data_IF_406468420841
#
_entry.id   IF_406468420841
#
_cell.length_a   1.000
_cell.length_b   1.000
_cell.length_c   1.000
_cell.angle_alpha   90.00
_cell.angle_beta   90.00
_cell.angle_gamma   90.00
#
_symmetry.space_group_name_H-M   'P 1'
#
loop_
_entity.id
_entity.type
_entity.pdbx_description
1 polymer ?
#
# COMPACT_ATOMS: atom_id res chain seq x y z
N UNK A 1 -20.47 14.65 13.61
CA UNK A 1 -19.97 14.76 14.71
C UNK A 1 -19.77 13.61 15.76
N UNK A 2 -18.53 13.57 15.89
CA UNK A 2 -17.78 12.03 16.39
C UNK A 2 -17.07 13.24 17.42
N UNK A 3 -17.15 12.40 18.79
CA UNK A 3 -16.36 13.20 20.16
C UNK A 3 -15.00 12.59 20.15
N UNK A 4 -13.65 13.23 20.33
CA UNK A 4 -12.49 12.88 20.74
C UNK A 4 -12.46 12.76 22.06
N UNK A 5 -12.21 11.51 22.95
CA UNK A 5 -11.73 11.63 24.10
C UNK A 5 -10.18 11.83 24.26
N UNK A 6 -10.07 12.72 24.29
CA UNK A 6 -8.35 13.10 25.19
C UNK A 6 -8.10 12.54 26.38
N UNK A 7 -7.53 11.40 26.56
CA UNK A 7 -7.21 10.97 27.83
C UNK A 7 -5.53 11.76 27.45
N UNK A 8 -5.57 12.52 28.83
CA UNK A 8 -3.88 13.36 29.44
C UNK A 8 -3.88 12.34 30.49
N UNK A 9 -2.59 12.07 30.75
CA UNK A 9 -2.10 11.12 31.88
C UNK A 9 -1.28 11.34 31.99
N UNK A 10 -0.71 12.17 32.83
CA UNK A 10 0.49 12.22 33.95
C UNK A 10 1.48 11.67 34.17
N UNK A 11 2.66 12.61 34.57
CA UNK A 11 4.32 12.29 34.36
C UNK A 11 4.38 12.14 35.95
N UNK A 12 4.94 11.27 36.48
CA UNK A 12 5.94 10.70 37.72
C UNK A 12 7.91 10.87 37.24
N UNK A 13 8.27 11.87 38.65
CA UNK A 13 9.49 11.89 38.49
C UNK A 13 10.37 11.46 39.44
N UNK A 14 11.44 11.41 39.83
CA UNK A 14 13.01 10.72 40.57
C UNK A 14 12.67 9.22 40.88
N UNK A 15 13.96 8.14 41.20
CA UNK A 15 15.10 9.15 41.70
C UNK A 15 16.24 8.06 41.62
N UNK A 16 17.13 8.40 41.53
CA UNK A 16 19.26 7.74 41.23
C UNK A 16 18.72 5.95 41.92
N UNK A 17 19.62 5.77 41.14
CA UNK A 17 21.19 4.85 42.15
C UNK A 17 21.75 3.93 41.04
N UNK A 18 23.27 4.34 41.31
CA UNK A 18 24.75 4.29 40.60
C UNK A 18 24.59 2.74 40.75
N UNK A 19 25.27 2.13 39.61
CA UNK A 19 25.85 0.57 40.50
C UNK A 19 26.75 -0.12 38.95
N UNK A 20 28.20 0.33 38.52
CA UNK A 20 28.57 -0.15 37.10
C UNK A 20 28.59 -1.53 37.71
N UNK A 21 28.06 -2.46 37.24
CA UNK A 21 28.73 -3.91 36.67
C UNK A 21 30.16 -4.17 36.18
N UNK A 22 31.00 -4.76 36.20
CA UNK A 22 32.59 -4.73 35.97
C UNK A 22 32.29 -5.17 34.31
N UNK A 23 32.99 -4.49 33.55
CA UNK A 23 32.97 -4.85 32.43
C UNK A 23 33.00 -6.59 32.06
N UNK A 24 32.33 -7.26 31.19
CA UNK A 24 32.39 -8.68 30.74
C UNK A 24 32.74 -8.05 28.93
N UNK A 25 34.23 -8.82 29.01
CA UNK A 25 35.01 -8.67 27.66
C UNK A 25 34.33 -9.77 26.92
N UNK A 26 32.84 -9.23 25.92
CA UNK A 26 32.40 -9.97 24.76
C UNK A 26 33.06 -9.43 23.78
N UNK A 27 33.80 -10.77 23.30
CA UNK A 27 34.63 -10.91 21.76
C UNK A 27 33.66 -10.69 20.80
N UNK A 28 33.13 -9.61 20.34
CA UNK A 28 31.87 -9.64 19.08
C UNK A 28 32.83 -9.61 18.01
N UNK A 29 32.94 -11.14 17.69
CA UNK A 29 32.80 -11.38 16.48
C UNK A 29 32.22 -11.01 15.90
N UNK A 30 32.61 -9.87 14.71
CA UNK A 30 32.03 -9.10 13.66
C UNK A 30 31.65 -9.81 12.87
N UNK A 31 30.60 -10.14 12.73
CA UNK A 31 29.80 -10.66 11.50
C UNK A 31 29.85 -9.44 10.59
N UNK A 32 30.91 -10.04 9.49
CA UNK A 32 30.49 -9.04 8.05
C UNK A 32 29.47 -8.75 7.88
N UNK A 33 28.60 -7.44 7.95
CA UNK A 33 27.31 -7.16 7.21
C UNK A 33 27.43 -7.62 5.82
N UNK A 34 26.50 -8.39 5.56
CA UNK A 34 26.36 -8.74 3.90
C UNK A 34 25.46 -7.34 3.22
N UNK A 35 26.61 -7.08 2.65
CA UNK A 35 26.48 -5.74 1.70
C UNK A 35 25.38 -6.33 0.77
N UNK A 36 24.21 -6.32 0.67
CA UNK A 36 23.17 -6.65 0.09
C UNK A 36 23.63 -5.87 -1.01
N UNK A 37 23.90 -6.68 -2.16
CA UNK A 37 23.71 -6.28 -3.86
C UNK A 37 22.93 -5.52 -4.18
N UNK A 38 22.52 -4.44 -4.31
CA UNK A 38 21.70 -4.11 -5.29
C UNK A 38 21.27 -4.79 -6.28
N UNK A 39 20.56 -5.56 -6.53
CA UNK A 39 20.95 -6.05 -8.17
C UNK A 39 20.49 -5.30 -9.09
N UNK A 40 20.89 -4.85 -10.33
CA UNK A 40 20.95 -3.61 -11.10
C UNK A 40 19.34 -3.63 -11.40
N UNK A 41 18.52 -2.88 -11.61
CA UNK A 41 16.82 -3.12 -12.15
C UNK A 41 17.47 -3.77 -13.60
N UNK A 42 16.88 -4.40 -14.09
CA UNK A 42 17.04 -4.89 -15.54
C UNK A 42 16.33 -3.46 -16.36
N UNK A 43 16.82 -3.50 -17.66
CA UNK A 43 15.90 -2.59 -18.52
C UNK A 43 14.48 -2.33 -18.41
N UNK A 44 13.85 -3.64 -17.89
CA UNK A 44 12.84 -3.45 -17.88
C UNK A 44 12.13 -4.94 -17.66
N UNK A 45 10.95 -5.54 -17.27
CA UNK A 45 10.42 -6.79 -18.03
C UNK A 45 9.11 -7.18 -16.95
N UNK A 46 8.75 -7.92 -16.70
CA UNK A 46 7.13 -8.17 -16.56
C UNK A 46 7.72 -8.39 -15.16
N UNK A 47 6.35 -7.73 -14.03
CA UNK A 47 6.21 -7.31 -12.93
C UNK A 47 4.68 -8.19 -12.07
N UNK A 48 4.47 -8.45 -11.21
CA UNK A 48 3.00 -8.35 -10.92
C UNK A 48 3.13 -7.76 -9.46
N UNK A 49 1.89 -7.10 -9.43
CA UNK A 49 1.74 -5.98 -8.69
C UNK A 49 0.67 -6.66 -7.13
N UNK A 50 0.95 -6.69 -5.74
CA UNK A 50 -0.24 -7.09 -4.73
C UNK A 50 -0.66 -5.81 -3.89
N UNK A 51 -1.87 -4.96 -4.01
CA UNK A 51 -1.53 -3.96 -2.48
C UNK A 51 -2.74 -4.86 -2.23
N UNK A 52 -2.51 -4.81 -0.94
CA UNK A 52 -3.84 -5.32 0.21
C UNK A 52 -3.91 -3.77 1.43
N UNK A 53 -5.35 -3.72 1.74
CA UNK A 53 -6.08 -3.70 2.98
C UNK A 53 -7.28 -3.68 3.70
N UNK A 54 -7.47 -3.71 4.54
CA UNK A 54 -8.49 -4.21 5.46
C UNK A 54 -9.60 -3.21 5.65
N UNK A 55 -9.40 -1.98 5.39
CA UNK A 55 -10.25 -0.50 5.11
C UNK A 55 -10.63 0.41 4.30
N UNK A 56 -11.59 1.06 4.15
CA UNK A 56 -11.28 2.26 3.48
C UNK A 56 -10.47 3.33 3.09
N UNK A 57 -9.51 3.17 3.96
CA UNK A 57 -8.55 4.24 4.37
C UNK A 57 -7.28 4.42 2.92
N UNK A 58 -7.05 5.19 2.73
CA UNK A 58 -6.33 5.53 1.66
C UNK A 58 -5.08 4.82 1.41
N UNK A 59 -4.52 4.12 2.39
CA UNK A 59 -3.52 3.01 2.52
C UNK A 59 -3.45 1.48 2.22
N UNK A 60 -2.31 1.21 1.48
CA UNK A 60 -2.13 0.00 1.31
C UNK A 60 -1.24 -0.39 1.95
N UNK A 61 -0.49 -2.18 2.22
CA UNK A 61 0.94 -2.51 2.17
C UNK A 61 0.62 -3.02 1.03
N UNK A 62 1.56 -3.24 0.11
CA UNK A 62 2.01 -3.55 -1.66
C UNK A 62 3.75 -3.98 -1.76
N UNK A 63 3.03 -5.16 -2.76
CA UNK A 63 4.38 -6.24 -3.06
C UNK A 63 4.45 -6.10 -4.24
N UNK A 64 5.63 -5.75 -5.53
CA UNK A 64 5.87 -6.12 -6.31
C UNK A 64 6.74 -7.05 -6.97
N UNK A 65 6.43 -7.93 -7.41
CA UNK A 65 7.38 -8.99 -8.00
C UNK A 65 7.60 -9.29 -9.21
N UNK A 66 8.48 -10.31 -9.49
CA UNK A 66 9.21 -10.53 -11.29
C UNK A 66 10.56 -9.77 -11.32
N UNK A 67 10.25 -9.19 -12.23
CA UNK A 67 11.60 -8.34 -13.07
C UNK A 67 11.97 -7.17 -12.00
N UNK A 68 11.11 -6.96 -11.01
CA UNK A 68 11.70 -5.73 -9.89
C UNK A 68 10.81 -6.92 -8.85
N UNK A 69 11.35 -7.22 -7.65
CA UNK A 69 11.57 -7.61 -6.62
C UNK A 69 11.39 -6.38 -5.72
N UNK A 70 10.55 -5.95 -5.10
CA UNK A 70 10.34 -4.87 -4.20
C UNK A 70 8.93 -4.78 -3.15
N UNK A 71 9.22 -4.00 -2.06
CA UNK A 71 7.75 -3.97 -1.16
C UNK A 71 7.76 -2.96 -0.73
N UNK A 72 6.64 -2.31 -0.05
CA UNK A 72 6.21 -1.14 1.00
C UNK A 72 4.93 -0.91 0.89
N UNK A 73 4.64 0.59 1.07
CA UNK A 73 3.06 0.90 1.06
C UNK A 73 2.76 1.30 -0.04
N UNK A 74 1.31 1.44 0.06
CA UNK A 74 0.70 2.17 -1.15
C UNK A 74 -0.06 3.58 -0.41
N UNK A 75 -0.53 4.36 -1.20
CA UNK A 75 -1.39 5.75 -0.77
C UNK A 75 -1.88 5.91 -1.76
N UNK A 76 -3.14 6.00 -1.93
CA UNK A 76 -3.91 7.35 -2.84
C UNK A 76 -3.48 8.44 -2.08
N UNK A 77 -3.59 9.42 -3.55
CA UNK A 77 -3.07 10.73 -3.60
C UNK A 77 -3.21 11.46 -4.54
N UNK A 78 -3.48 12.67 -5.12
CA UNK A 78 -3.40 13.67 -5.77
C UNK A 78 -2.34 13.79 -6.72
N UNK A 79 -2.19 14.38 -7.60
CA UNK A 79 -0.75 15.18 -8.96
C UNK A 79 -0.08 15.68 -7.78
N UNK A 80 -0.76 16.83 -7.13
CA UNK A 80 0.98 17.08 -5.95
C UNK A 80 1.22 16.39 -5.32
N UNK A 81 0.79 14.66 -4.92
CA UNK A 81 1.18 13.74 -3.88
C UNK A 81 0.42 14.04 -2.57
N UNK A 82 -0.16 15.08 -2.41
CA UNK A 82 -1.45 15.33 -1.23
C UNK A 82 -2.16 13.93 -0.76
N UNK A 83 -2.28 13.41 0.04
CA UNK A 83 -3.81 12.18 0.19
C UNK A 83 -5.14 12.54 -0.72
N UNK A 84 -5.62 11.74 -1.10
CA UNK A 84 -7.14 12.02 -1.68
C UNK A 84 -7.89 10.22 -1.10
N UNK A 85 -8.60 10.90 -0.53
CA UNK A 85 -9.49 9.87 0.58
C UNK A 85 -10.26 9.59 -0.23
N UNK A 86 -10.92 10.51 -1.54
CA UNK A 86 -11.97 9.78 -2.13
C UNK A 86 -11.28 8.37 -3.38
N UNK A 87 -9.96 8.48 -3.95
CA UNK A 87 -9.56 7.22 -4.14
C UNK A 87 -9.30 7.33 -6.05
N UNK A 88 -9.98 9.04 -6.28
CA UNK A 88 -10.25 9.12 -7.67
C UNK A 88 -8.81 9.51 -8.39
N UNK A 89 -8.00 9.59 -8.43
CA UNK A 89 -6.66 9.82 -8.73
C UNK A 89 -5.43 9.03 -9.09
N UNK A 90 -4.80 9.10 -8.47
CA UNK A 90 -3.39 8.26 -8.40
C UNK A 90 -3.07 7.44 -6.98
N UNK A 91 -2.56 5.98 -7.39
CA UNK A 91 -2.03 5.43 -6.48
C UNK A 91 -0.41 5.02 -6.43
N UNK A 92 0.08 5.88 -5.01
CA UNK A 92 1.76 6.12 -5.28
C UNK A 92 2.24 5.20 -4.39
N UNK A 93 3.38 4.03 -4.94
CA UNK A 93 3.75 3.12 -4.79
C UNK A 93 4.96 3.75 -3.83
N UNK A 94 5.00 3.76 -2.24
CA UNK A 94 6.41 3.98 -1.58
C UNK A 94 6.71 2.58 -1.50
N UNK A 95 8.14 1.97 -2.09
CA UNK A 95 8.65 0.86 -2.20
C UNK A 95 9.92 1.30 -1.51
N UNK A 96 10.50 -0.12 -0.73
CA UNK A 96 11.89 -0.05 -0.20
C UNK A 96 13.10 0.69 -1.03
N UNK A 97 12.89 0.62 -2.40
CA UNK A 97 13.83 0.99 -3.36
C UNK A 97 13.56 2.20 -3.88
N UNK A 98 12.45 2.94 -3.63
CA UNK A 98 12.22 4.37 -4.18
C UNK A 98 10.85 4.64 -4.58
N UNK A 99 10.04 5.07 -5.27
CA UNK A 99 8.76 5.36 -4.88
C UNK A 99 8.24 5.64 -6.84
N UNK A 100 7.29 5.13 -7.36
CA UNK A 100 6.27 5.67 -8.45
C UNK A 100 4.70 5.69 -8.19
N UNK A 101 3.69 6.64 -8.96
CA UNK A 101 2.92 6.38 -9.04
C UNK A 101 2.05 5.62 -10.06
N UNK A 102 0.78 5.21 -9.84
CA UNK A 102 0.02 4.64 -11.14
C UNK A 102 -1.75 5.35 -10.91
N UNK A 103 -1.92 6.07 -12.65
CA UNK A 103 -2.89 6.66 -12.79
C UNK A 103 -4.30 5.37 -12.72
N UNK A 104 -5.29 5.43 -11.38
CA UNK A 104 -5.79 4.73 -10.67
C UNK A 104 -7.45 5.10 -11.43
N UNK A 105 -7.80 6.67 -11.51
CA UNK A 105 -8.84 7.66 -11.43
C UNK A 105 -10.04 6.65 -12.42
N UNK A 106 -9.41 5.63 -13.76
CA UNK A 106 -10.76 4.99 -14.48
C UNK A 106 -10.91 3.97 -13.67
N UNK A 107 -10.17 3.33 -12.99
CA UNK A 107 -10.41 1.60 -12.15
C UNK A 107 -11.15 2.20 -11.15
N UNK A 108 -10.78 3.32 -10.78
CA UNK A 108 -11.82 3.40 -9.01
C UNK A 108 -13.07 4.29 -9.83
N UNK A 109 -13.72 4.80 -10.43
CA UNK A 109 -14.77 5.63 -11.62
C UNK A 109 -15.38 3.98 -11.62
N UNK A 110 -14.63 2.99 -12.08
CA UNK A 110 -15.52 1.77 -12.20
C UNK A 110 -16.03 0.99 -11.24
N UNK A 111 -14.94 0.85 -10.46
CA UNK A 111 -15.41 0.01 -9.12
C UNK A 111 -16.39 0.88 -7.81
N UNK A 112 -16.50 2.60 -7.92
CA UNK A 112 -17.23 3.02 -7.05
C UNK A 112 -18.77 3.20 -8.16
N UNK A 113 -18.60 2.74 -9.59
CA UNK A 113 -20.35 2.59 -9.91
C UNK A 113 -20.48 1.16 -9.74
N UNK A 114 -19.46 0.24 -9.23
CA UNK A 114 -20.00 -1.13 -8.71
C UNK A 114 -20.63 -0.91 -7.22
N UNK A 115 -19.71 -0.62 -6.66
CA UNK A 115 -20.63 -0.07 -5.25
C UNK A 115 -21.74 0.53 -5.06
N UNK A 116 -22.16 1.48 -5.84
CA UNK A 116 -23.34 2.09 -6.13
C UNK A 116 -24.96 1.19 -5.88
N UNK A 117 -24.34 -0.38 -6.35
CA UNK A 117 -25.31 -1.32 -6.80
C UNK A 117 -25.19 -2.63 -6.31
N UNK A 118 -23.84 -2.44 -5.38
CA UNK A 118 -23.92 -3.87 -4.64
C UNK A 118 -25.05 -4.50 -4.26
N UNK A 119 -24.69 -6.02 -4.30
CA UNK A 119 -25.86 -6.93 -4.06
C UNK A 119 -25.38 -7.44 -2.97
N UNK A 120 -25.58 -7.02 -1.44
CA UNK A 120 -25.41 -7.59 -0.16
C UNK A 120 -26.46 -8.85 0.08
N UNK A 121 -25.29 -10.14 0.68
CA UNK A 121 -26.37 -11.49 0.49
C UNK A 121 -27.08 -11.20 2.22
N UNK A 122 -28.30 -11.11 2.00
CA UNK A 122 -28.74 -11.04 3.46
C UNK A 122 -28.75 -11.79 4.68
N UNK A 123 -28.65 -13.74 3.98
CA UNK A 123 -28.35 -14.58 4.92
C UNK A 123 -27.05 -14.90 5.83
N UNK A 124 -25.95 -14.65 4.44
CA UNK A 124 -24.83 -14.41 5.36
C UNK A 124 -23.81 -13.37 5.69
N UNK A 125 -24.65 -12.12 5.32
CA UNK A 125 -24.39 -10.21 5.71
C UNK A 125 -23.23 -10.41 4.63
N UNK A 126 -23.09 -10.69 3.52
CA UNK A 126 -21.69 -10.47 2.91
C UNK A 126 -22.26 -9.78 1.76
N UNK A 127 -21.01 -8.99 0.99
CA UNK A 127 -21.01 -8.20 -0.06
C UNK A 127 -19.59 -8.88 -0.96
N UNK A 128 -19.73 -8.66 -2.19
CA UNK A 128 -18.51 -8.84 -2.86
C UNK A 128 -18.62 -7.61 -3.84
N UNK A 129 -17.39 -7.13 -4.35
CA UNK A 129 -17.33 -6.34 -5.92
C UNK A 129 -16.01 -6.45 -6.37
N UNK A 130 -16.06 -6.52 -7.76
CA UNK A 130 -14.84 -6.55 -8.84
C UNK A 130 -14.57 -5.97 -9.45
N UNK A 131 -13.89 -5.15 -10.03
CA UNK A 131 -13.77 -4.28 -11.74
C UNK A 131 -12.14 -4.83 -12.00
N UNK A 132 -11.93 -4.69 -13.04
CA UNK A 132 -10.49 -4.82 -13.92
C UNK A 132 -10.22 -3.75 -14.80
N UNK A 133 -8.97 -3.54 -14.88
CA UNK A 133 -8.72 -2.41 -16.23
C UNK A 133 -7.37 -1.91 -16.10
N UNK A 134 -6.70 -1.59 -17.13
CA UNK A 134 -5.35 -0.90 -17.59
C UNK A 134 -4.87 0.39 -16.61
N UNK A 135 -4.06 0.43 -16.14
CA UNK A 135 -3.38 1.28 -15.06
C UNK A 135 -1.78 1.69 -15.28
N UNK A 136 -1.84 2.48 -16.70
CA UNK A 136 -0.79 2.97 -16.56
C UNK A 136 0.41 4.07 -15.15
N UNK A 137 1.35 3.92 -15.40
CA UNK A 137 2.33 4.64 -14.84
C UNK A 137 2.61 5.86 -15.17
N UNK A 138 2.53 6.91 -14.25
CA UNK A 138 2.18 8.48 -14.10
C UNK A 138 3.74 8.45 -14.66
N UNK A 139 4.17 9.11 -16.15
CA UNK A 139 4.92 9.86 -16.25
C UNK A 139 5.75 10.34 -15.77
N UNK A 140 7.10 10.23 -15.40
CA UNK A 140 8.03 11.32 -14.37
C UNK A 140 7.93 10.87 -13.31
N UNK A 141 6.64 10.44 -12.55
CA UNK A 141 6.87 10.07 -11.39
C UNK A 141 7.55 9.08 -10.22
N UNK A 142 8.67 8.42 -11.16
CA UNK A 142 9.35 8.02 -10.84
C UNK A 142 10.86 8.17 -9.37
N UNK A 143 11.25 7.15 -8.44
CA UNK A 143 11.95 8.16 -7.56
C UNK A 143 13.32 7.19 -7.34
N UNK A 144 14.26 7.19 -6.68
CA UNK A 144 15.47 6.53 -6.40
C UNK A 144 15.76 5.47 -7.35
N UNK A 145 15.47 3.99 -7.28
CA UNK A 145 15.09 2.69 -8.25
C UNK A 145 14.49 2.74 -9.28
N UNK A 146 13.40 3.75 -9.12
CA UNK A 146 12.46 3.71 -10.47
C UNK A 146 12.47 5.23 -10.46
N UNK A 147 13.54 6.12 -10.99
CA UNK A 147 13.73 6.91 -12.31
C UNK A 147 13.76 6.62 -13.14
N UNK A 148 12.89 7.32 -14.23
CA UNK A 148 12.28 6.97 -15.30
C UNK A 148 11.83 5.76 -15.76
N UNK A 149 10.87 5.39 -15.05
CA UNK A 149 9.67 4.43 -14.84
C UNK A 149 8.97 4.27 -15.55
N UNK A 150 8.71 3.73 -16.78
CA UNK A 150 7.04 3.91 -17.58
C UNK A 150 6.69 2.03 -17.63
N UNK A 151 5.44 2.29 -18.06
CA UNK A 151 4.97 0.61 -18.14
C UNK A 151 3.25 1.30 -18.03
N UNK A 152 2.61 -0.04 -17.94
CA UNK A 152 1.36 -0.51 -17.69
C UNK A 152 1.13 -1.51 -16.67
N UNK A 153 0.21 -1.68 -15.96
CA UNK A 153 -0.31 -3.07 -15.12
C UNK A 153 -2.22 -3.13 -15.94
N UNK A 154 -2.43 -4.43 -16.08
CA UNK A 154 -4.05 -5.17 -16.25
C UNK A 154 -4.52 -5.54 -14.63
N UNK A 155 -4.85 -4.31 -13.79
CA UNK A 155 -5.35 -4.56 -12.32
C UNK A 155 -6.57 -5.04 -12.15
N UNK A 156 -6.78 -6.33 -11.43
CA UNK A 156 -8.60 -6.38 -10.58
C UNK A 156 -8.14 -5.53 -9.41
N UNK A 157 -9.23 -4.90 -9.40
CA UNK A 157 -9.70 -4.44 -7.66
C UNK A 157 -10.51 -5.44 -7.25
N UNK A 158 -10.29 -6.13 -6.04
CA UNK A 158 -11.93 -7.24 -5.70
C UNK A 158 -11.49 -5.98 -3.99
N UNK A 159 -13.29 -6.52 -3.60
CA UNK A 159 -13.76 -5.97 -2.48
C UNK A 159 -14.37 -7.26 -1.64
N UNK A 160 -14.32 -7.92 -0.83
CA UNK A 160 -14.84 -8.37 0.05
C UNK A 160 -15.22 -7.90 1.09
N UNK A 161 -16.41 -8.19 1.95
CA UNK A 161 -16.96 -7.62 3.23
C UNK A 161 -18.03 -8.45 4.10
N UNK A 162 -18.07 -8.65 5.25
CA UNK A 162 -19.23 -8.98 5.79
C UNK A 162 -19.48 -8.14 7.15
N UNK A 163 -21.09 -7.78 6.79
CA UNK A 163 -21.12 -6.52 7.92
C UNK A 163 -21.48 -7.63 9.58
N UNK A 164 -22.42 -6.45 10.33
CA UNK A 164 -22.47 -6.97 11.29
C UNK A 164 -24.39 -7.01 10.89
N UNK A 165 -24.53 -7.96 12.02
CA UNK A 165 -25.86 -8.91 11.78
C UNK A 165 -27.37 -8.05 12.21
N UNK A 166 -27.23 -6.95 12.63
CA UNK A 166 -28.70 -6.28 12.98
C UNK A 166 -29.14 -5.03 11.45
N UNK A 167 -28.61 -5.18 10.63
CA UNK A 167 -28.90 -5.03 8.75
C UNK A 167 -28.82 -5.54 8.24
N UNK A 168 -27.45 -6.26 7.61
CA UNK A 168 -26.83 -6.76 6.68
C UNK A 168 -26.63 -5.71 5.28
N UNK A 169 -26.07 -4.56 5.69
CA UNK A 169 -26.17 -3.18 4.75
C UNK A 169 -25.04 -2.50 4.41
N UNK A 170 -24.64 -2.13 3.77
CA UNK A 170 -23.31 -1.28 2.97
C UNK A 170 -23.54 0.02 3.78
N UNK A 171 -24.14 0.86 4.86
CA UNK A 171 -24.26 1.55 5.83
C UNK A 171 -24.34 1.22 7.01
N UNK A 172 -23.67 -0.37 7.27
CA UNK A 172 -23.85 -0.88 8.51
C UNK A 172 -22.19 -0.69 8.73
N UNK A 173 -21.77 -0.95 9.97
CA UNK A 173 -20.30 -1.92 10.48
C UNK A 173 -20.08 -2.90 9.70
N UNK A 174 -18.50 -3.15 9.45
CA UNK A 174 -17.69 -4.77 9.23
C UNK A 174 -17.62 -5.30 10.42
N UNK A 175 -18.18 -6.29 10.19
CA UNK A 175 -16.92 -7.64 10.66
C UNK A 175 -15.50 -7.97 10.43
N UNK A 176 -15.87 -7.55 9.25
CA UNK A 176 -14.47 -7.71 8.18
C UNK A 176 -14.37 -7.24 6.93
N UNK A 177 -13.49 -6.69 6.30
CA UNK A 177 -13.03 -6.26 5.24
C UNK A 177 -11.73 -6.35 4.42
N UNK A 178 -12.10 -6.92 3.07
CA UNK A 178 -10.37 -7.46 2.87
C UNK A 178 -10.83 -6.39 0.93
N UNK A 179 -9.58 -5.66 0.92
CA UNK A 179 -9.38 -4.79 -0.50
C UNK A 179 -8.11 -5.33 -1.26
N UNK A 180 -8.26 -5.76 -2.31
CA UNK A 180 -7.12 -5.98 -2.76
C UNK A 180 -7.22 -5.92 -4.24
N UNK A 181 -5.72 -4.86 -4.75
CA UNK A 181 -5.45 -4.75 -6.26
C UNK A 181 -4.35 -5.28 -6.56
N UNK A 182 -4.48 -6.18 -7.83
CA UNK A 182 -3.68 -7.11 -8.24
C UNK A 182 -4.05 -7.58 -9.40
N UNK A 183 -2.65 -7.55 -10.20
CA UNK A 183 -2.18 -8.31 -11.64
C UNK A 183 -1.24 -8.18 -11.86
N UNK A 184 -0.60 -8.23 -13.20
CA UNK A 184 0.50 -8.47 -13.56
C UNK A 184 0.89 -7.15 -14.35
N UNK A 185 2.03 -6.54 -14.47
CA UNK A 185 2.37 -5.30 -15.20
C UNK A 185 3.95 -5.56 -16.27
N UNK A 186 4.18 -4.77 -17.02
CA UNK A 186 5.36 -4.40 -17.74
C UNK A 186 6.00 -3.02 -17.41
N UNK A 187 7.08 -3.28 -16.83
CA UNK A 187 7.84 -1.90 -16.61
C UNK A 187 8.97 -1.75 -17.66
N UNK A 188 9.59 -0.86 -18.03
CA UNK A 188 10.74 -0.29 -18.47
C UNK A 188 11.76 1.13 -17.97
N UNK A 189 12.69 0.99 -17.84
CA UNK A 189 13.35 1.95 -17.23
C UNK A 189 14.19 2.74 -18.64
N UNK A 190 13.81 3.90 -18.77
CA UNK A 190 14.49 5.09 -19.16
C UNK A 190 15.84 4.83 -19.08
N UNK A 191 16.86 5.10 -20.15
CA UNK A 191 18.76 4.83 -19.65
C UNK A 191 18.47 6.74 -19.22
N UNK A 192 19.51 6.49 -17.91
CA UNK A 192 19.89 7.61 -17.20
C UNK A 192 20.85 8.34 -18.31
N UNK A 193 20.56 8.92 -18.49
CA UNK A 193 21.91 10.10 -19.38
C UNK A 193 22.88 10.28 -17.99
N UNK A 194 23.97 9.53 -18.70
CA UNK A 194 25.24 9.63 -17.75
C UNK A 194 25.89 11.19 -17.72
#
# INVERSE_FOLDING_TARGET
MIQVVVLAGLASIAGCSTGSPPAAATSTTAIPAAAGTTAALTTGGKVHLTAYTDNDGPTATVILAGAVGDYGKAQSVNPDGSVNTEHSSQFNLALTRGSFRLDIAALDKEFVAVLGNLAVNTTTCSGTASVHGTVPVVAGSGTGAYRGIGGTFDLTFTLDEVYRTNACSESGAYLSQSIVIAGPGSVSFGATGS
#
